data_IF_734966952684
#
_entry.id   IF_734966952684
#
_cell.length_a   1.000
_cell.length_b   1.000
_cell.length_c   1.000
_cell.angle_alpha   90.00
_cell.angle_beta   90.00
_cell.angle_gamma   90.00
#
_symmetry.space_group_name_H-M   'P 1'
#
loop_
_entity.id
_entity.type
_entity.pdbx_description
1 polymer ?
#
# COMPACT_ATOMS: atom_id res chain seq x y z
N UNK A 1 -21.78 -9.62 -18.31
CA UNK A 1 -20.53 -9.86 -18.48
C UNK A 1 -19.57 -10.40 -17.54
N UNK A 2 -19.25 -11.65 -17.29
CA UNK A 2 -18.53 -12.51 -16.25
C UNK A 2 -17.62 -11.58 -15.94
N UNK A 3 -17.43 -11.26 -14.86
CA UNK A 3 -16.25 -10.66 -13.85
C UNK A 3 -15.96 -11.78 -13.49
N UNK A 4 -14.74 -12.26 -14.34
CA UNK A 4 -13.36 -13.33 -14.11
C UNK A 4 -12.46 -12.66 -12.57
N UNK A 5 -13.10 -13.20 -11.18
CA UNK A 5 -12.33 -12.92 -9.95
C UNK A 5 -10.80 -13.08 -10.82
N UNK A 6 -10.10 -11.98 -9.81
CA UNK A 6 -8.63 -11.76 -9.91
C UNK A 6 -8.06 -13.41 -9.49
N UNK A 7 -7.19 -13.32 -10.20
CA UNK A 7 -6.57 -15.05 -9.80
C UNK A 7 -6.05 -14.57 -8.11
N UNK A 8 -5.85 -15.60 -7.55
CA UNK A 8 -5.64 -14.97 -6.23
C UNK A 8 -3.54 -15.46 -5.93
N UNK A 9 -2.41 -14.84 -5.22
CA UNK A 9 -1.36 -14.85 -5.28
C UNK A 9 -0.75 -15.93 -5.21
N UNK A 10 -1.53 -17.28 -4.54
CA UNK A 10 -1.74 -18.80 -4.77
C UNK A 10 -1.64 -19.92 -6.03
N UNK A 11 -2.97 -18.74 -6.89
CA UNK A 11 -3.21 -19.67 -8.24
C UNK A 11 -2.36 -19.10 -8.99
N UNK A 12 -1.67 -17.77 -9.01
CA UNK A 12 -0.27 -17.49 -9.65
C UNK A 12 0.83 -18.04 -9.48
N UNK A 13 0.86 -18.66 -8.51
CA UNK A 13 2.27 -18.71 -8.07
C UNK A 13 2.14 -20.24 -8.38
N UNK A 14 1.20 -21.09 -8.21
CA UNK A 14 0.80 -22.30 -8.73
C UNK A 14 1.13 -22.77 -10.07
N UNK A 15 0.78 -21.44 -10.82
CA UNK A 15 0.83 -21.86 -12.60
C UNK A 15 2.05 -21.23 -13.05
N UNK A 16 3.18 -20.54 -12.35
CA UNK A 16 4.30 -20.33 -12.43
C UNK A 16 5.13 -21.44 -12.15
N UNK A 17 4.78 -21.75 -10.97
CA UNK A 17 5.48 -22.99 -10.75
C UNK A 17 5.31 -24.44 -11.47
N UNK A 18 4.10 -24.24 -12.47
CA UNK A 18 3.83 -25.36 -13.22
C UNK A 18 4.49 -25.58 -14.72
N UNK A 19 5.35 -24.31 -14.84
CA UNK A 19 5.37 -23.90 -15.69
C UNK A 19 7.12 -24.73 -16.22
N UNK A 20 6.90 -25.44 -17.40
CA UNK A 20 8.28 -26.39 -17.67
C UNK A 20 9.20 -25.70 -18.80
N UNK A 21 8.77 -25.04 -19.81
CA UNK A 21 9.50 -24.34 -20.86
C UNK A 21 9.27 -23.30 -20.91
N UNK A 22 9.60 -22.23 -21.92
CA UNK A 22 9.59 -21.10 -22.26
C UNK A 22 8.13 -20.70 -22.57
N UNK A 23 7.55 -21.81 -23.23
CA UNK A 23 6.05 -21.65 -24.01
C UNK A 23 5.14 -21.44 -22.92
N UNK A 24 5.19 -21.99 -22.02
CA UNK A 24 4.21 -21.88 -20.33
C UNK A 24 4.61 -20.77 -19.77
N UNK A 25 6.09 -20.49 -19.80
CA UNK A 25 6.22 -18.84 -19.52
C UNK A 25 5.25 -18.17 -20.21
N UNK A 26 5.60 -17.83 -21.77
CA UNK A 26 5.11 -16.55 -22.04
C UNK A 26 3.53 -17.14 -21.84
N UNK A 27 2.59 -17.66 -21.75
CA UNK A 27 1.56 -18.08 -21.83
C UNK A 27 1.17 -17.82 -20.88
N UNK A 28 2.04 -17.50 -19.33
CA UNK A 28 2.01 -17.20 -18.24
C UNK A 28 1.94 -15.94 -18.01
N UNK A 29 2.90 -14.97 -18.53
CA UNK A 29 3.19 -13.35 -18.91
C UNK A 29 1.82 -12.90 -19.78
N UNK A 30 1.38 -14.00 -20.31
CA UNK A 30 0.43 -13.22 -21.28
C UNK A 30 -0.93 -13.41 -21.13
N UNK A 31 -1.12 -14.18 -19.54
CA UNK A 31 -2.56 -14.17 -18.90
C UNK A 31 -2.13 -13.63 -17.62
N UNK A 32 -1.15 -12.97 -17.30
CA UNK A 32 -0.89 -11.83 -16.60
C UNK A 32 -1.97 -10.61 -16.78
N UNK A 33 -2.85 -10.64 -16.01
CA UNK A 33 -3.71 -8.99 -16.46
C UNK A 33 -2.19 -7.68 -16.37
N UNK A 34 -2.46 -7.25 -17.78
CA UNK A 34 -1.51 -5.89 -17.60
C UNK A 34 -0.65 -5.34 -16.52
N UNK A 35 -0.30 -5.62 -15.80
CA UNK A 35 0.29 -4.67 -14.35
C UNK A 35 -0.18 -3.14 -15.20
N UNK A 36 -1.75 -2.64 -14.42
CA UNK A 36 -2.51 -1.97 -15.37
C UNK A 36 -1.47 -0.39 -15.43
N UNK A 37 -0.72 -0.47 -16.57
CA UNK A 37 -0.06 0.30 -17.10
C UNK A 37 -0.46 2.08 -16.89
N UNK A 38 -0.26 2.55 -15.51
CA UNK A 38 -0.47 3.98 -15.01
C UNK A 38 -1.29 3.50 -14.18
N UNK A 39 -0.94 3.11 -12.78
CA UNK A 39 -1.75 3.26 -11.49
C UNK A 39 -0.40 3.49 -10.08
N UNK A 40 -0.20 4.44 -10.60
CA UNK A 40 1.11 5.28 -9.27
C UNK A 40 0.55 4.76 -7.96
N UNK A 41 1.22 4.89 -6.66
CA UNK A 41 0.89 5.19 -5.52
C UNK A 41 -0.39 6.30 -5.54
N UNK A 42 0.40 7.63 -6.09
CA UNK A 42 -0.18 8.46 -6.08
C UNK A 42 -1.83 8.58 -6.78
N UNK A 43 -1.81 7.28 -8.33
CA UNK A 43 -2.97 7.72 -8.96
C UNK A 43 -4.22 6.63 -7.77
N UNK A 44 -4.08 5.66 -7.76
CA UNK A 44 -4.14 5.07 -5.86
C UNK A 44 -5.05 5.59 -5.16
N UNK A 45 -3.76 6.44 -4.40
CA UNK A 45 -4.16 7.03 -3.36
C UNK A 45 -5.26 8.21 -3.79
N UNK A 46 -5.13 8.89 -4.11
CA UNK A 46 -6.02 10.02 -4.42
C UNK A 46 -7.59 9.79 -5.32
N UNK A 47 -7.57 7.92 -5.86
CA UNK A 47 -8.90 8.28 -6.37
C UNK A 47 -9.89 7.31 -5.33
N UNK A 48 -9.39 7.20 -3.86
CA UNK A 48 -9.70 7.10 -2.43
C UNK A 48 -11.41 7.71 -2.27
N UNK A 49 -12.23 7.76 -2.01
CA UNK A 49 -13.66 8.67 -1.48
C UNK A 49 -12.67 9.41 -0.38
N UNK A 50 -12.62 8.95 0.66
CA UNK A 50 -11.56 9.24 1.55
C UNK A 50 -10.49 10.27 1.32
N UNK A 51 -9.73 10.02 0.41
CA UNK A 51 -8.79 11.08 0.38
C UNK A 51 -9.17 12.38 0.09
N UNK A 52 -10.01 11.98 -1.78
CA UNK A 52 -10.53 13.18 -1.63
C UNK A 52 -11.14 14.59 -1.30
N UNK A 53 -11.93 13.73 0.11
CA UNK A 53 -12.65 14.50 0.96
C UNK A 53 -11.78 15.60 1.82
N UNK A 54 -10.47 15.03 2.26
CA UNK A 54 -9.09 16.01 2.93
C UNK A 54 -8.20 17.03 1.85
N UNK A 55 -8.23 17.78 2.06
CA UNK A 55 -7.40 18.95 1.70
C UNK A 55 -6.01 18.22 1.42
N UNK A 56 -4.94 18.22 0.19
CA UNK A 56 -3.69 18.25 0.33
C UNK A 56 -2.59 18.72 1.52
N UNK A 57 -2.71 19.68 1.77
CA UNK A 57 -1.97 20.46 3.09
C UNK A 57 -2.32 19.52 4.15
N UNK A 58 -3.28 19.63 4.57
CA UNK A 58 -3.94 18.60 5.70
C UNK A 58 -3.81 17.38 5.84
N UNK A 59 -3.56 16.31 4.49
CA UNK A 59 -3.12 15.34 4.62
C UNK A 59 -1.93 15.22 4.83
N UNK A 60 -0.78 15.76 4.37
CA UNK A 60 0.55 15.89 4.42
C UNK A 60 0.87 15.80 5.64
N UNK A 61 0.14 17.18 6.56
CA UNK A 61 0.35 17.30 7.74
C UNK A 61 -0.22 16.56 8.87
N UNK A 62 -1.32 15.21 8.87
CA UNK A 62 -1.69 14.44 9.26
C UNK A 62 -0.53 13.28 9.10
N UNK A 63 0.07 13.09 8.17
CA UNK A 63 0.81 12.47 7.94
C UNK A 63 2.47 12.75 8.39
N UNK A 64 3.08 14.08 9.05
CA UNK A 64 3.44 14.24 9.27
C UNK A 64 4.87 14.51 8.74
N UNK A 65 4.86 14.53 7.23
CA UNK A 65 5.44 14.29 6.07
C UNK A 65 5.55 15.62 6.09
N UNK A 66 7.81 16.13 5.40
CA UNK A 66 7.21 17.06 4.82
C UNK A 66 6.72 17.72 3.80
N UNK A 67 6.28 18.97 3.80
CA UNK A 67 5.66 19.23 2.78
C UNK A 67 6.04 19.30 1.43
N UNK A 68 7.09 19.61 0.99
CA UNK A 68 7.80 19.17 -0.20
C UNK A 68 7.67 18.25 -0.69
N UNK A 69 7.65 16.96 0.01
CA UNK A 69 8.52 15.40 0.06
C UNK A 69 6.60 15.20 -0.40
N UNK A 70 5.77 16.18 0.73
CA UNK A 70 4.56 14.89 0.84
C UNK A 70 4.02 15.54 -0.61
N UNK A 71 3.79 16.78 -1.07
CA UNK A 71 3.47 17.22 -2.54
C UNK A 71 4.22 16.50 -3.58
N UNK A 72 5.51 15.77 -3.38
CA UNK A 72 5.80 15.49 -4.63
C UNK A 72 5.46 13.73 -4.24
N UNK A 73 4.87 13.32 -3.63
CA UNK A 73 4.51 11.55 -3.24
C UNK A 73 3.20 12.32 -4.24
N UNK A 74 2.17 12.75 -3.64
CA UNK A 74 0.82 12.93 -3.62
C UNK A 74 1.07 13.50 -5.28
N UNK A 75 1.74 14.25 -5.72
CA UNK A 75 1.47 14.34 -7.36
C UNK A 75 2.31 13.38 -8.23
N UNK A 76 2.59 12.54 -7.93
CA UNK A 76 3.09 11.46 -8.72
C UNK A 76 4.68 11.56 -8.80
N UNK A 77 5.37 12.81 -9.06
CA UNK A 77 6.90 13.26 -9.17
C UNK A 77 7.81 12.12 -7.94
N UNK A 78 7.86 11.70 -6.55
CA UNK A 78 7.41 10.96 -5.86
C UNK A 78 6.96 9.57 -5.92
N UNK A 79 7.39 8.48 -7.25
CA UNK A 79 7.36 7.78 -7.77
C UNK A 79 6.70 6.48 -6.49
N UNK A 80 8.18 6.17 -5.93
CA UNK A 80 8.18 4.70 -4.79
C UNK A 80 8.30 5.39 -3.60
N UNK A 81 7.75 5.98 -3.20
CA UNK A 81 8.04 6.32 -1.74
C UNK A 81 8.12 5.10 -0.76
N UNK A 82 8.60 5.03 0.42
CA UNK A 82 9.31 3.97 1.23
C UNK A 82 7.51 3.50 1.98
N UNK A 83 7.79 2.12 2.55
CA UNK A 83 6.79 1.41 3.19
C UNK A 83 6.11 2.60 4.26
N UNK A 84 6.85 3.04 4.71
CA UNK A 84 6.77 4.19 6.12
C UNK A 84 6.04 5.51 5.27
N UNK A 85 6.16 5.97 4.58
CA UNK A 85 5.52 6.67 4.09
C UNK A 85 4.50 6.61 3.28
N UNK A 86 3.91 5.75 2.91
CA UNK A 86 3.13 4.82 2.46
C UNK A 86 1.59 4.75 3.64
N UNK A 87 2.40 3.98 5.01
CA UNK A 87 1.74 3.40 5.84
C UNK A 87 1.29 5.31 6.70
N UNK A 88 2.14 6.40 6.60
CA UNK A 88 1.88 7.35 7.55
C UNK A 88 0.47 8.25 6.70
N UNK A 89 0.61 7.88 4.99
CA UNK A 89 -0.52 8.57 4.60
C UNK A 89 -1.87 7.85 4.84
N UNK A 90 -1.63 6.46 4.62
CA UNK A 90 -2.87 5.54 5.18
C UNK A 90 -3.47 5.81 6.48
N UNK A 91 -2.77 6.13 7.51
CA UNK A 91 -3.14 6.46 8.43
C UNK A 91 -3.79 7.91 8.47
N UNK A 92 -2.94 9.04 7.99
CA UNK A 92 -3.79 9.83 8.06
C UNK A 92 -4.90 10.97 6.82
N UNK A 93 -4.75 9.36 6.54
CA UNK A 93 -6.63 9.61 5.59
C UNK A 93 -7.55 7.95 5.51
N UNK A 94 -7.06 7.35 7.41
CA UNK A 94 -8.23 6.20 8.04
C UNK A 94 -8.17 5.27 6.86
N UNK A 95 -7.49 4.98 5.89
CA UNK A 95 -7.34 3.82 5.01
C UNK A 95 -7.88 2.32 6.04
N UNK A 96 -8.43 1.33 5.33
CA UNK A 96 -8.66 0.06 5.74
C UNK A 96 -7.51 -0.84 5.34
N UNK A 97 -7.17 -1.64 6.33
CA UNK A 97 -5.62 -2.42 5.81
C UNK A 97 -5.62 -3.24 4.48
N UNK A 98 -7.23 -3.55 3.92
CA UNK A 98 -7.25 -3.60 2.79
C UNK A 98 -6.66 -3.05 1.25
N UNK A 99 -7.58 -1.06 1.61
CA UNK A 99 -6.80 -0.13 1.01
C UNK A 99 -5.44 0.30 0.99
N UNK A 100 -4.63 -0.22 2.24
CA UNK A 100 -3.18 0.09 2.55
C UNK A 100 -2.78 -1.14 2.18
N UNK A 101 -2.80 -2.19 1.77
CA UNK A 101 -2.01 -3.22 1.38
C UNK A 101 -2.09 -2.96 -0.38
N UNK A 102 -3.11 -2.92 -0.45
CA UNK A 102 -3.37 -2.29 -1.76
C UNK A 102 -1.90 -1.25 -2.51
N UNK A 103 -1.96 -0.15 -1.68
CA UNK A 103 -1.12 0.71 -1.99
C UNK A 103 0.18 0.38 -1.42
N UNK A 104 0.83 -0.62 -0.46
CA UNK A 104 2.08 -0.84 -1.00
C UNK A 104 1.86 -2.07 -1.97
N UNK A 105 1.54 -2.66 -2.41
CA UNK A 105 1.57 -3.54 -3.58
C UNK A 105 1.43 -2.44 -4.86
N UNK A 106 0.82 -1.84 -5.07
CA UNK A 106 1.08 -0.50 -6.35
C UNK A 106 2.37 0.03 -6.15
N UNK A 107 2.92 0.78 -5.16
CA UNK A 107 3.88 0.96 -4.89
C UNK A 107 5.57 0.27 -5.07
N UNK A 108 5.12 -1.04 -5.45
CA UNK A 108 6.42 -2.09 -4.99
C UNK A 108 6.87 -2.12 -3.55
N UNK A 109 6.27 -1.92 -2.54
CA UNK A 109 6.58 -1.75 -1.53
C UNK A 109 6.64 -2.78 -0.37
N UNK A 110 7.08 -3.59 0.87
CA UNK A 110 6.71 -4.77 1.42
C UNK A 110 5.21 -4.47 2.18
N UNK A 111 4.65 -5.66 1.83
CA UNK A 111 3.21 -5.77 2.57
C UNK A 111 3.40 -5.78 3.84
N UNK A 112 2.46 -5.62 4.63
CA UNK A 112 2.53 -6.09 5.87
C UNK A 112 2.24 -7.34 6.39
N UNK A 113 2.84 -7.77 6.77
CA UNK A 113 2.63 -9.39 7.53
C UNK A 113 2.42 -9.52 8.78
N UNK A 114 1.20 -10.44 9.55
CA UNK A 114 0.55 -10.59 10.99
C UNK A 114 1.60 -10.80 11.56
N UNK A 115 2.50 -12.10 10.59
CA UNK A 115 3.35 -12.41 11.88
C UNK A 115 4.88 -11.97 12.00
N UNK A 116 4.68 -10.44 12.03
CA UNK A 116 5.86 -9.35 12.06
C UNK A 116 4.90 -8.61 12.51
N UNK A 117 6.20 -8.50 14.14
CA UNK A 117 5.50 -8.12 15.33
C UNK A 117 5.23 -6.94 15.11
N UNK A 118 5.64 -5.68 14.24
CA UNK A 118 5.75 -4.37 13.89
C UNK A 118 4.33 -4.64 13.21
N UNK A 119 4.20 -5.12 12.00
CA UNK A 119 3.06 -5.16 10.92
C UNK A 119 1.86 -5.41 11.83
N UNK A 120 1.95 -6.46 12.88
CA UNK A 120 0.75 -6.65 13.58
C UNK A 120 0.43 -5.27 14.23
N UNK A 121 0.85 -4.76 15.02
CA UNK A 121 0.61 -3.42 15.52
C UNK A 121 0.09 -2.72 14.87
N UNK A 122 0.76 -2.52 13.29
CA UNK A 122 0.36 -1.47 11.79
C UNK A 122 -1.20 -1.63 11.40
N UNK A 123 -1.05 -3.41 11.04
CA UNK A 123 -2.55 -3.29 10.93
C UNK A 123 -3.49 -3.31 11.82
N UNK A 124 -3.04 -3.77 13.46
CA UNK A 124 -4.29 -3.03 14.82
C UNK A 124 -4.56 -1.80 14.26
N UNK A 125 -3.25 -1.10 13.98
CA UNK A 125 -4.11 0.33 14.16
C UNK A 125 -4.06 1.31 12.75
N UNK A 126 -4.02 0.55 11.84
CA UNK A 126 -5.09 0.83 10.63
C UNK A 126 -6.72 0.29 10.81
N UNK A 127 -6.71 -0.73 11.68
CA UNK A 127 -7.92 -1.71 11.80
C UNK A 127 -8.86 -0.59 12.50
N UNK A 128 -7.96 0.15 13.57
CA UNK A 128 -8.66 0.94 14.75
C UNK A 128 -8.71 2.84 14.42
N UNK A 129 -8.16 3.10 13.37
CA UNK A 129 -7.94 4.49 12.99
C UNK A 129 -7.61 4.97 13.36
N UNK A 130 -6.45 4.47 14.27
CA UNK A 130 -5.09 5.45 14.64
C UNK A 130 -4.76 6.41 13.35
N UNK A 131 -4.69 7.65 14.22
CA UNK A 131 -3.31 9.03 13.58
C UNK A 131 -1.93 8.65 14.04
N UNK A 132 -0.95 8.69 12.89
CA UNK A 132 0.06 8.52 13.20
C UNK A 132 0.75 8.58 14.56
N UNK A 133 0.48 9.81 15.06
CA UNK A 133 1.09 9.75 16.51
C UNK A 133 0.56 8.62 17.26
N UNK A 134 -0.24 8.16 17.55
CA UNK A 134 -1.48 7.53 18.42
C UNK A 134 -0.91 5.82 18.19
N UNK A 135 -0.14 5.78 16.92
CA UNK A 135 0.16 4.42 16.25
C UNK A 135 1.94 4.36 16.72
N UNK A 136 2.52 6.01 16.75
CA UNK A 136 3.92 5.33 17.01
C UNK A 136 4.00 5.58 18.40
N UNK A 137 3.26 5.96 19.13
CA UNK A 137 2.76 5.43 20.66
C UNK A 137 3.02 3.87 21.39
N UNK A 138 2.36 3.44 19.95
CA UNK A 138 1.72 2.43 20.22
C UNK A 138 3.14 1.69 19.79
N UNK A 139 3.56 1.84 18.73
CA UNK A 139 4.75 0.77 18.48
C UNK A 139 5.47 1.26 19.79
N UNK A 140 6.07 2.62 20.24
CA UNK A 140 7.06 2.97 20.79
C UNK A 140 6.61 1.80 22.52
N UNK A 141 5.56 1.91 23.11
CA UNK A 141 4.99 1.22 24.03
C UNK A 141 5.05 -0.72 24.11
N UNK A 142 5.87 -1.59 22.34
CA UNK A 142 5.62 -2.31 22.06
C UNK A 142 7.22 -2.44 21.58
N UNK A 143 8.39 -1.00 21.67
CA UNK A 143 9.77 -1.13 21.52
C UNK A 143 9.96 -1.68 20.21
N UNK A 144 8.84 -1.13 19.10
CA UNK A 144 9.33 -0.98 17.54
C UNK A 144 9.75 0.23 17.34
N UNK A 145 9.97 -0.07 16.13
CA UNK A 145 10.69 1.64 15.00
C UNK A 145 9.64 2.03 15.16
N UNK A 146 9.36 3.54 15.55
CA UNK A 146 8.32 4.24 14.76
C UNK A 146 8.17 4.71 13.48
N UNK A 147 7.43 5.17 12.90
CA UNK A 147 6.80 5.77 11.53
C UNK A 147 8.16 6.53 11.05
N UNK A 148 8.86 6.03 10.16
CA UNK A 148 9.97 7.32 9.55
C UNK A 148 9.25 7.92 8.52
#
# INVERSE_FOLDING_TARGET
MGHIPPKTTRELSQTLASARNRSDLDRYIGVLPEQVAGKTFSDYYNALPKVREIPAAELIRRAGIDRTYGYQILNGTRRNPGKDKILRFALAAALTPAETQRALEIAEAPVLYPRNRRDAILLFSLNRKLNVMDTNELLDQFGEEALG
#
